data_IF_196574912860
#
_entry.id   IF_196574912860
#
_cell.length_a   1.000
_cell.length_b   1.000
_cell.length_c   1.000
_cell.angle_alpha   90.00
_cell.angle_beta   90.00
_cell.angle_gamma   90.00
#
_symmetry.space_group_name_H-M   'P 1'
#
loop_
_entity.id
_entity.type
_entity.pdbx_description
1 polymer ?
#
# COMPACT_ATOMS: atom_id res chain seq x y z
N UNK A 1 -12.75 -7.72 23.33
CA UNK A 1 -11.90 -8.87 22.39
C UNK A 1 -11.79 -8.37 21.32
N UNK A 2 -13.24 -8.43 20.64
CA UNK A 2 -13.55 -7.89 19.12
C UNK A 2 -13.05 -6.27 19.22
N UNK A 3 -12.81 -5.59 19.51
CA UNK A 3 -12.56 -4.18 19.11
C UNK A 3 -10.90 -4.40 18.54
N UNK A 4 -10.29 -4.83 19.56
CA UNK A 4 -8.89 -4.91 19.19
C UNK A 4 -9.09 -5.86 17.83
N UNK A 5 -9.25 -6.95 17.54
CA UNK A 5 -9.22 -7.73 16.67
C UNK A 5 -9.98 -6.77 15.10
N UNK A 6 -10.36 -6.05 15.39
CA UNK A 6 -11.25 -5.00 14.59
C UNK A 6 -9.83 -3.85 14.01
N UNK A 7 -9.12 -3.09 14.80
CA UNK A 7 -7.81 -2.95 15.09
C UNK A 7 -7.06 -3.22 14.18
N UNK A 8 -6.25 -4.48 14.59
CA UNK A 8 -5.41 -5.13 14.24
C UNK A 8 -5.75 -6.14 12.26
N UNK A 9 -6.97 -5.80 11.72
CA UNK A 9 -6.98 -5.93 10.63
C UNK A 9 -6.62 -4.87 10.04
N UNK A 10 -6.78 -3.13 10.45
CA UNK A 10 -6.98 -2.16 9.71
C UNK A 10 -5.26 -1.80 9.58
N UNK A 11 -4.11 -2.43 10.64
CA UNK A 11 -3.10 -2.68 11.04
C UNK A 11 -2.20 -3.20 9.53
N UNK A 12 -2.74 -4.31 9.25
CA UNK A 12 -2.41 -5.22 8.88
C UNK A 12 -2.81 -4.73 7.13
N UNK A 13 -3.84 -4.10 6.94
CA UNK A 13 -3.82 -3.17 5.45
C UNK A 13 -2.91 -2.58 5.20
N UNK A 14 -2.65 -1.44 6.61
CA UNK A 14 -1.50 -0.21 6.56
C UNK A 14 -0.02 -0.82 6.37
N UNK A 15 0.27 -1.77 7.16
CA UNK A 15 1.87 -2.40 7.04
C UNK A 15 1.93 -3.18 5.68
N UNK A 16 0.59 -3.91 4.65
CA UNK A 16 0.34 -4.51 3.54
C UNK A 16 0.36 -3.30 2.31
N UNK A 17 0.08 -2.21 2.29
CA UNK A 17 0.21 -1.36 1.70
C UNK A 17 1.42 -0.67 1.55
N UNK A 18 2.26 -0.09 2.69
CA UNK A 18 3.31 0.35 2.48
C UNK A 18 4.59 -0.76 2.32
N UNK A 19 4.30 -1.73 2.44
CA UNK A 19 5.28 -3.00 1.77
C UNK A 19 4.98 -2.87 0.27
N UNK A 20 3.90 -2.94 -0.25
CA UNK A 20 3.88 -2.70 -1.81
C UNK A 20 3.97 -1.60 -2.16
N UNK A 21 3.98 -0.13 -1.50
CA UNK A 21 4.39 0.77 -1.94
C UNK A 21 6.03 0.88 -2.18
N UNK A 22 6.52 0.58 -0.84
CA UNK A 22 8.51 0.40 -0.87
C UNK A 22 8.85 -1.04 -1.62
N UNK A 23 8.07 -2.08 -1.96
CA UNK A 23 8.69 -2.64 -3.29
C UNK A 23 8.46 -2.17 -4.56
N UNK A 24 7.14 -1.45 -5.07
CA UNK A 24 7.03 -0.43 -6.37
C UNK A 24 8.44 0.09 -6.39
N UNK A 25 7.69 1.05 -5.27
CA UNK A 25 9.60 2.04 -5.51
C UNK A 25 10.81 1.88 -5.64
N UNK A 26 11.18 0.89 -4.85
CA UNK A 26 12.35 0.14 -5.36
C UNK A 26 12.47 -0.34 -6.83
N UNK A 27 11.83 -1.29 -7.14
CA UNK A 27 11.67 -1.87 -8.89
C UNK A 27 11.84 -0.51 -9.69
N UNK A 28 11.06 0.30 -9.47
CA UNK A 28 11.06 1.29 -10.20
C UNK A 28 12.21 2.16 -10.04
N UNK A 29 13.44 2.62 -8.97
CA UNK A 29 14.12 3.47 -9.01
C UNK A 29 15.49 2.99 -9.22
N UNK A 30 15.60 1.34 -9.17
CA UNK A 30 16.58 0.42 -9.12
C UNK A 30 16.72 -0.84 -10.38
N UNK A 31 15.60 -0.82 -10.58
CA UNK A 31 15.70 -1.88 -11.80
C UNK A 31 15.91 -0.89 -13.04
N UNK A 32 16.97 -0.76 -13.55
CA UNK A 32 17.15 0.12 -15.44
C UNK A 32 17.11 -0.75 -16.60
N UNK A 33 16.11 -2.00 -16.62
CA UNK A 33 15.89 -3.16 -17.81
C UNK A 33 14.31 -2.65 -17.78
N UNK A 34 13.90 -1.81 -16.91
CA UNK A 34 12.28 -2.03 -16.83
C UNK A 34 11.71 -1.47 -18.14
N UNK A 35 10.97 -1.98 -19.00
CA UNK A 35 10.32 -1.11 -19.52
C UNK A 35 9.52 0.28 -19.67
N UNK A 36 9.54 0.70 -19.22
CA UNK A 36 9.12 2.11 -18.36
C UNK A 36 7.79 2.64 -19.02
N UNK A 37 7.20 2.19 -20.48
CA UNK A 37 6.36 2.86 -20.77
C UNK A 37 4.62 1.89 -20.46
N UNK A 38 5.04 0.39 -20.02
CA UNK A 38 3.90 -0.48 -19.74
C UNK A 38 4.20 -0.74 -18.20
N UNK A 39 4.81 -1.55 -17.57
CA UNK A 39 5.37 -1.83 -16.55
C UNK A 39 5.45 -0.90 -15.47
N UNK A 40 6.45 0.48 -15.73
CA UNK A 40 6.22 1.54 -14.85
C UNK A 40 5.15 2.12 -14.85
N UNK A 41 4.25 1.97 -15.82
CA UNK A 41 2.53 2.48 -16.05
C UNK A 41 1.71 1.99 -14.80
N UNK A 42 1.83 0.42 -15.09
CA UNK A 42 1.13 -0.50 -14.04
C UNK A 42 1.65 -0.35 -12.44
N UNK A 43 3.12 -0.16 -12.06
CA UNK A 43 3.23 -0.27 -11.20
C UNK A 43 3.32 1.08 -10.89
N UNK A 44 2.88 2.68 -11.41
CA UNK A 44 2.60 3.67 -10.38
C UNK A 44 0.60 3.84 -10.23
N UNK A 45 0.33 3.21 -11.14
CA UNK A 45 -0.62 2.46 -10.92
C UNK A 45 -1.08 1.82 -9.32
N UNK A 46 -0.41 0.90 -9.36
CA UNK A 46 -0.71 0.16 -8.54
C UNK A 46 0.41 0.83 -7.05
N UNK A 47 0.90 1.41 -7.23
CA UNK A 47 1.42 2.55 -5.79
C UNK A 47 0.74 3.35 -5.52
N UNK A 48 -0.36 4.23 -6.57
CA UNK A 48 -1.59 4.48 -6.15
C UNK A 48 -2.47 4.43 -5.27
N UNK A 49 -3.12 3.16 -6.01
CA UNK A 49 -3.73 2.35 -5.29
C UNK A 49 -3.92 1.45 -3.91
N UNK A 50 -2.22 1.37 -3.63
CA UNK A 50 -2.12 1.32 -2.56
C UNK A 50 -2.14 2.11 -1.52
N UNK A 51 -1.65 3.20 -2.12
CA UNK A 51 -1.60 4.38 -1.53
C UNK A 51 -3.05 5.09 -0.51
N UNK A 52 -4.39 4.44 -1.57
CA UNK A 52 -5.45 5.03 -1.57
C UNK A 52 -6.12 3.78 -0.39
N UNK A 53 -5.80 2.91 -0.70
CA UNK A 53 -5.92 1.34 0.42
C UNK A 53 -4.99 2.06 1.77
N UNK A 54 -4.00 2.43 2.00
CA UNK A 54 -3.41 2.54 3.16
C UNK A 54 -3.88 3.40 4.24
N UNK A 55 -4.18 5.06 3.22
CA UNK A 55 -4.91 5.99 3.59
C UNK A 55 -6.66 5.56 4.39
N UNK A 56 -7.51 4.55 3.69
CA UNK A 56 -8.59 4.41 4.21
C UNK A 56 -8.04 3.44 5.69
N UNK A 57 -7.08 2.60 5.38
CA UNK A 57 -6.74 1.36 6.70
C UNK A 57 -6.65 2.69 7.74
N UNK A 58 -5.44 3.88 7.38
CA UNK A 58 -5.48 4.88 8.43
C UNK A 58 -6.53 5.37 9.31
N UNK A 59 -7.61 5.70 8.05
CA UNK A 59 -8.47 6.64 9.09
C UNK A 59 -9.19 5.66 9.53
N UNK A 60 -9.60 4.22 8.92
CA UNK A 60 -10.37 3.53 9.81
C UNK A 60 -10.13 3.22 11.03
N UNK A 61 -8.83 2.91 11.20
CA UNK A 61 -8.26 2.14 12.27
C UNK A 61 -8.59 3.83 13.66
N UNK A 62 -7.99 5.11 13.19
CA UNK A 62 -7.99 6.15 14.34
C UNK A 62 -9.42 6.07 14.89
N UNK A 63 -10.91 5.70 13.56
CA UNK A 63 -12.60 5.84 13.48
C UNK A 63 -13.12 4.71 14.22
N UNK A 64 -12.20 3.52 14.23
CA UNK A 64 -12.94 2.50 15.25
C UNK A 64 -12.88 2.80 16.48
N UNK A 65 -14.17 3.02 17.21
CA UNK A 65 -14.04 3.21 18.53
C UNK A 65 -14.64 2.21 19.34
#
# INVERSE_FOLDING_TARGET
>A
MEYLKKRMKFLLIIIFSVAIILFVQYEINYDKNLDFKKVGTIMTILKIAAGGYGLYGLVQFFRVK
#
